data_IF_797371323980
#
_entry.id   IF_797371323980
#
_cell.length_a   1.000
_cell.length_b   1.000
_cell.length_c   1.000
_cell.angle_alpha   90.00
_cell.angle_beta   90.00
_cell.angle_gamma   90.00
#
_symmetry.space_group_name_H-M   'P 1'
#
loop_
_entity.id
_entity.type
_entity.pdbx_description
1 polymer ?
#
# COMPACT_ATOMS: atom_id res chain seq x y z
N UNK A 1 17.20 -25.63 18.06
CA UNK A 1 18.83 -25.23 17.51
C UNK A 1 18.29 -23.58 17.34
N UNK A 2 18.52 -22.33 17.77
CA UNK A 2 18.69 -21.12 16.70
C UNK A 2 19.39 -21.11 15.62
N UNK A 3 18.81 -20.82 14.39
CA UNK A 3 19.30 -21.54 12.88
C UNK A 3 20.42 -20.48 12.86
N UNK A 4 20.91 -19.25 13.70
CA UNK A 4 21.60 -17.96 13.12
C UNK A 4 22.34 -18.07 14.48
N UNK A 5 22.90 -18.85 15.50
CA UNK A 5 24.00 -18.49 16.94
C UNK A 5 23.70 -16.89 17.06
N UNK A 6 22.42 -16.78 16.92
CA UNK A 6 22.84 -15.32 17.79
C UNK A 6 22.28 -15.51 18.93
N UNK A 7 22.65 -14.23 19.72
CA UNK A 7 22.94 -14.50 21.18
C UNK A 7 22.15 -13.38 21.85
N UNK A 8 21.05 -13.43 22.08
CA UNK A 8 20.37 -12.27 23.01
C UNK A 8 19.86 -12.42 24.39
N UNK A 9 20.67 -11.55 25.41
CA UNK A 9 20.53 -11.76 26.60
C UNK A 9 19.24 -10.60 27.54
N UNK A 10 18.44 -11.48 28.10
CA UNK A 10 16.61 -10.69 28.56
C UNK A 10 17.40 -10.20 30.30
N UNK A 11 17.69 -9.13 30.79
CA UNK A 11 17.31 -9.05 32.15
C UNK A 11 16.59 -8.07 32.49
N UNK A 12 15.75 -8.24 33.54
CA UNK A 12 14.80 -7.29 33.64
C UNK A 12 14.33 -7.32 35.26
N UNK A 13 13.62 -6.50 35.92
CA UNK A 13 12.79 -6.15 36.83
C UNK A 13 11.77 -5.65 36.82
N UNK A 14 10.51 -5.97 37.43
CA UNK A 14 9.18 -4.95 37.61
C UNK A 14 8.86 -5.23 39.32
N UNK A 15 8.39 -4.19 39.71
CA UNK A 15 8.33 -3.69 41.21
C UNK A 15 7.14 -3.07 41.38
N UNK A 16 6.45 -3.46 42.44
CA UNK A 16 5.44 -2.59 42.69
C UNK A 16 5.48 -1.14 43.11
N UNK A 17 6.87 -0.26 43.05
CA UNK A 17 7.05 0.57 43.88
C UNK A 17 6.41 0.75 45.25
N UNK A 18 5.92 1.63 45.66
CA UNK A 18 5.28 2.24 46.78
C UNK A 18 3.69 1.74 46.92
N UNK A 19 3.02 1.41 45.43
CA UNK A 19 2.13 1.06 45.69
C UNK A 19 1.98 -0.72 45.95
N UNK A 20 0.62 -1.11 46.72
CA UNK A 20 -0.10 -2.41 47.11
C UNK A 20 -0.17 -3.18 46.13
N UNK A 21 -0.21 -2.96 44.81
CA UNK A 21 0.17 -3.94 43.79
C UNK A 21 0.67 -3.92 42.57
N UNK A 22 1.59 -4.82 42.47
CA UNK A 22 2.07 -4.41 40.77
C UNK A 22 1.28 -4.07 39.03
N UNK A 23 0.93 -3.47 38.81
CA UNK A 23 -0.24 -3.40 37.44
C UNK A 23 1.11 -3.05 36.33
N UNK A 24 2.45 -3.23 36.24
CA UNK A 24 3.19 -3.74 34.88
C UNK A 24 3.01 -5.08 34.88
N UNK A 25 3.47 -5.53 33.70
CA UNK A 25 3.56 -6.91 33.17
C UNK A 25 4.70 -6.76 31.79
N UNK A 26 5.27 -7.77 32.02
CA UNK A 26 6.85 -8.03 31.09
C UNK A 26 6.76 -9.62 30.64
N UNK A 27 7.02 -9.74 29.50
CA UNK A 27 7.53 -10.79 28.84
C UNK A 27 7.92 -11.03 27.34
N UNK A 28 8.91 -12.32 27.35
CA UNK A 28 9.29 -12.46 25.67
C UNK A 28 9.18 -13.95 25.77
N UNK A 29 9.76 -13.85 24.12
CA UNK A 29 9.77 -15.12 23.76
C UNK A 29 10.99 -15.24 22.54
N UNK A 30 11.73 -15.98 22.77
CA UNK A 30 13.14 -16.21 21.43
C UNK A 30 12.61 -17.37 20.72
N UNK A 31 12.35 -17.07 19.78
CA UNK A 31 12.06 -18.68 19.00
C UNK A 31 13.48 -18.76 17.90
N UNK A 32 13.58 -19.37 17.04
CA UNK A 32 14.40 -19.66 16.00
C UNK A 32 14.89 -18.93 15.07
N UNK A 33 14.03 -17.89 14.68
CA UNK A 33 13.93 -17.01 13.64
C UNK A 33 13.57 -15.42 13.68
N UNK A 34 13.09 -15.49 14.99
CA UNK A 34 12.29 -14.19 15.50
C UNK A 34 12.21 -14.23 16.95
N UNK A 35 11.85 -13.15 17.93
CA UNK A 35 11.60 -12.95 18.53
C UNK A 35 11.26 -11.81 19.07
N UNK A 36 10.33 -11.46 20.38
CA UNK A 36 9.29 -10.60 20.55
C UNK A 36 9.45 -10.10 22.03
N UNK A 37 9.55 -8.95 22.71
CA UNK A 37 9.73 -8.26 24.09
C UNK A 37 8.17 -7.12 24.01
N UNK A 38 7.76 -7.90 25.14
CA UNK A 38 5.99 -6.80 25.33
C UNK A 38 6.67 -6.50 26.62
N UNK A 39 6.33 -5.01 27.06
CA UNK A 39 5.92 -4.59 28.30
C UNK A 39 4.55 -3.60 28.20
N UNK A 40 3.79 -3.60 29.30
CA UNK A 40 2.36 -3.30 29.74
C UNK A 40 2.51 -2.68 31.12
N UNK A 41 1.85 -1.18 30.76
CA UNK A 41 1.77 -0.51 32.18
C UNK A 41 0.24 -0.03 32.31
N UNK A 42 -0.25 -1.17 33.69
CA UNK A 42 -1.83 -0.64 33.82
C UNK A 42 -2.13 0.27 34.64
N UNK A 43 -3.30 0.86 34.20
CA UNK A 43 -3.63 2.61 34.88
C UNK A 43 -3.99 1.93 36.47
N UNK A 44 -3.06 2.71 37.29
CA UNK A 44 -3.53 1.92 38.66
C UNK A 44 -4.61 2.72 39.55
N UNK A 45 -5.52 3.89 38.57
CA UNK A 45 -6.74 3.96 39.37
C UNK A 45 -7.93 3.36 38.71
N UNK A 46 -7.57 2.12 37.88
CA UNK A 46 -8.43 1.28 37.36
C UNK A 46 -8.65 0.15 37.92
N UNK A 47 -10.03 -0.41 38.38
CA UNK A 47 -10.25 -1.71 38.93
C UNK A 47 -9.67 -2.97 37.60
N UNK A 48 -8.60 -3.73 37.32
CA UNK A 48 -8.30 -5.06 36.90
C UNK A 48 -6.97 -4.42 35.91
N UNK A 49 -6.20 -2.78 36.33
CA UNK A 49 -5.06 -2.78 36.08
C UNK A 49 -4.07 -3.81 35.66
N UNK A 50 -4.15 -4.56 36.29
CA UNK A 50 -2.97 -5.97 36.18
C UNK A 50 -3.46 -6.84 35.68
N UNK A 51 -4.99 -7.04 35.20
CA UNK A 51 -5.27 -7.98 34.34
C UNK A 51 -5.05 -7.40 32.98
N UNK A 52 -5.52 -6.22 32.44
CA UNK A 52 -5.33 -5.38 31.59
C UNK A 52 -3.82 -5.79 31.01
N UNK A 53 -2.84 -5.18 31.55
CA UNK A 53 -1.21 -5.18 31.91
C UNK A 53 -1.08 -6.91 30.94
N UNK A 54 -1.34 -8.01 32.04
CA UNK A 54 -1.05 -9.28 31.65
C UNK A 54 -1.71 -10.04 30.62
N UNK A 55 -3.25 -9.75 30.76
CA UNK A 55 -3.57 -9.84 29.02
C UNK A 55 -3.13 -9.65 28.06
N UNK A 56 -2.96 -8.16 28.01
CA UNK A 56 -2.03 -7.56 26.75
C UNK A 56 -0.89 -8.29 26.39
N UNK A 57 0.32 -8.47 27.23
CA UNK A 57 1.31 -8.94 27.10
C UNK A 57 1.26 -10.42 26.44
N UNK A 58 0.44 -11.09 27.60
CA UNK A 58 -0.19 -12.91 26.96
C UNK A 58 -0.46 -13.04 26.22
N UNK A 59 -1.44 -12.40 25.25
CA UNK A 59 -2.26 -12.60 24.38
C UNK A 59 -1.74 -11.84 22.95
N UNK A 60 -0.52 -10.74 23.54
CA UNK A 60 0.48 -10.38 21.89
C UNK A 60 1.78 -11.27 21.83
N UNK A 61 2.15 -12.19 23.30
CA UNK A 61 3.28 -13.15 23.05
C UNK A 61 2.25 -14.52 22.23
N UNK A 62 0.66 -14.68 22.65
CA UNK A 62 0.14 -16.43 21.87
C UNK A 62 0.49 -15.57 20.19
N UNK A 63 -0.52 -14.50 19.95
CA UNK A 63 -0.71 -14.41 18.55
C UNK A 63 0.80 -14.46 18.06
N UNK A 64 2.09 -13.61 18.33
CA UNK A 64 3.46 -14.04 17.87
C UNK A 64 4.04 -15.03 17.66
N UNK A 65 3.37 -16.13 18.59
CA UNK A 65 4.04 -17.74 18.60
C UNK A 65 3.18 -18.24 17.39
N UNK A 66 1.83 -18.21 16.81
CA UNK A 66 0.89 -18.42 16.37
C UNK A 66 1.64 -18.26 14.78
N UNK A 67 2.01 -16.76 14.87
CA UNK A 67 2.39 -15.74 13.49
C UNK A 67 3.02 -15.16 13.63
N UNK A 68 4.61 -16.03 13.60
CA UNK A 68 5.64 -15.23 13.62
C UNK A 68 6.12 -14.57 12.54
N UNK A 69 6.75 -12.92 12.70
CA UNK A 69 6.88 -12.30 11.29
C UNK A 69 8.38 -11.22 12.02
N UNK A 70 8.57 -10.44 10.68
CA UNK A 70 9.29 -9.19 11.41
C UNK A 70 8.95 -8.44 9.89
N UNK A 71 7.63 -7.69 10.36
CA UNK A 71 7.20 -6.14 9.55
C UNK A 71 6.20 -5.38 10.35
N UNK A 72 5.94 -4.39 9.78
CA UNK A 72 5.14 -3.71 10.64
C UNK A 72 3.43 -3.93 10.83
N UNK A 73 2.94 -4.33 10.04
CA UNK A 73 1.68 -5.71 9.73
C UNK A 73 1.92 -6.35 10.87
N UNK A 74 2.69 -7.10 11.02
CA UNK A 74 2.55 -8.25 11.65
C UNK A 74 2.63 -7.46 13.74
N UNK A 75 3.25 -6.10 13.74
CA UNK A 75 3.17 -5.22 15.56
C UNK A 75 1.53 -4.72 15.15
N UNK A 76 1.02 -4.24 14.18
CA UNK A 76 -0.54 -3.85 14.38
C UNK A 76 -1.22 -5.05 14.77
N UNK A 77 -1.41 -6.20 14.09
CA UNK A 77 -1.99 -7.31 14.33
C UNK A 77 -1.93 -7.96 15.74
N UNK A 78 -0.61 -7.89 16.37
CA UNK A 78 -0.68 -8.14 17.85
C UNK A 78 -1.26 -7.51 18.60
N UNK A 79 -0.94 -6.06 18.17
CA UNK A 79 -1.92 -4.92 19.21
C UNK A 79 -3.33 -5.08 19.19
N UNK A 80 -3.68 -5.30 18.04
CA UNK A 80 -5.15 -5.39 17.10
C UNK A 80 -5.70 -6.34 18.34
N UNK A 81 -5.41 -7.76 18.01
CA UNK A 81 -5.43 -8.67 18.88
C UNK A 81 -5.38 -8.86 20.53
N UNK A 82 -4.10 -8.03 20.91
CA UNK A 82 -4.45 -7.72 22.54
C UNK A 82 -5.34 -6.38 22.68
N UNK A 83 -5.61 -5.78 22.32
CA UNK A 83 -6.68 -5.09 22.48
C UNK A 83 -7.97 -5.94 22.61
N UNK A 84 -8.50 -6.81 21.62
CA UNK A 84 -9.69 -7.58 21.68
C UNK A 84 -9.96 -8.16 23.09
N UNK A 85 -8.86 -8.76 22.85
CA UNK A 85 -8.93 -9.68 24.44
C UNK A 85 -8.75 -8.88 25.65
N UNK A 86 -8.66 -7.70 25.75
CA UNK A 86 -8.62 -6.73 26.65
C UNK A 86 -10.30 -6.96 26.68
N UNK A 87 -10.65 -6.28 25.93
CA UNK A 87 -12.06 -5.49 25.41
C UNK A 87 -13.13 -6.31 25.73
N UNK A 88 -12.75 -8.42 25.68
CA UNK A 88 -13.58 -9.30 25.54
C UNK A 88 -13.75 -9.60 26.91
N UNK A 89 -12.09 -8.92 27.65
CA UNK A 89 -12.58 -9.59 29.17
C UNK A 89 -13.30 -8.19 29.88
N UNK A 90 -13.27 -6.95 29.68
CA UNK A 90 -14.20 -5.78 29.63
C UNK A 90 -15.51 -5.61 30.24
N UNK A 91 -15.83 -6.83 28.84
CA UNK A 91 -17.26 -6.88 28.75
C UNK A 91 -17.77 -8.62 29.55
N UNK A 92 -16.84 -9.33 30.42
CA UNK A 92 -17.11 -10.04 31.44
C UNK A 92 -17.34 -9.85 32.55
N UNK A 93 -17.21 -8.54 33.20
CA UNK A 93 -17.75 -8.21 34.52
C UNK A 93 -17.97 -6.67 34.51
N UNK A 94 -18.56 -6.40 35.05
CA UNK A 94 -18.43 -4.68 35.52
C UNK A 94 -17.47 -4.01 36.34
N UNK A 95 -16.86 -5.13 36.61
CA UNK A 95 -15.54 -4.58 37.62
C UNK A 95 -14.35 -4.33 36.60
N UNK A 96 -14.42 -4.90 35.62
CA UNK A 96 -13.42 -4.96 34.55
C UNK A 96 -13.18 -3.82 33.39
N UNK A 97 -14.53 -3.23 33.44
CA UNK A 97 -15.73 -2.29 32.67
C UNK A 97 -14.58 -1.08 32.16
N UNK A 98 -13.50 -0.99 32.64
CA UNK A 98 -12.88 0.39 32.90
C UNK A 98 -11.57 -0.11 32.52
N UNK A 99 -10.82 -1.46 32.71
CA UNK A 99 -9.57 -1.45 32.81
C UNK A 99 -8.61 -1.26 31.40
N UNK A 100 -7.79 -0.62 31.41
CA UNK A 100 -6.51 -0.04 30.30
C UNK A 100 -5.50 -0.44 30.56
N UNK A 101 -4.46 -0.68 29.73
CA UNK A 101 -3.23 -0.36 30.03
C UNK A 101 -2.30 -0.04 28.92
N UNK A 102 -0.90 0.60 28.90
CA UNK A 102 -0.14 1.36 27.60
C UNK A 102 0.52 -0.47 27.21
N UNK A 103 0.85 -0.31 26.14
CA UNK A 103 2.15 -1.41 25.46
C UNK A 103 2.79 -1.04 24.56
N UNK A 104 3.83 -1.71 24.66
CA UNK A 104 5.06 -1.50 23.81
C UNK A 104 5.78 -3.10 23.75
N UNK A 105 5.59 -2.99 21.98
CA UNK A 105 6.20 -4.12 21.58
C UNK A 105 7.49 -4.18 21.12
N UNK A 106 8.45 -4.89 21.06
CA UNK A 106 9.72 -4.80 20.27
C UNK A 106 9.81 -6.40 19.69
N UNK A 107 9.71 -6.50 18.11
CA UNK A 107 10.10 -7.41 17.63
C UNK A 107 11.66 -7.80 16.70
N UNK A 108 11.82 -8.83 16.66
CA UNK A 108 13.67 -9.11 15.96
C UNK A 108 13.73 -10.05 15.37
N UNK A 109 14.25 -9.97 13.89
CA UNK A 109 14.68 -11.56 13.34
C UNK A 109 16.10 -11.64 13.55
N UNK A 110 16.46 -11.12 14.66
CA UNK A 110 18.39 -10.91 15.09
C UNK A 110 19.59 -10.32 14.32
N UNK A 111 19.02 -9.74 13.36
CA UNK A 111 19.58 -8.76 12.80
C UNK A 111 19.41 -7.53 12.85
N UNK A 112 17.73 -7.16 12.80
CA UNK A 112 16.84 -5.86 13.01
C UNK A 112 16.23 -6.15 14.35
N UNK A 113 15.69 -4.62 14.60
CA UNK A 113 14.80 -4.55 15.23
C UNK A 113 13.83 -3.72 14.65
N UNK A 114 11.79 -4.40 15.09
CA UNK A 114 10.58 -2.71 14.77
C UNK A 114 10.27 -3.02 16.34
N UNK A 115 9.86 -1.77 16.74
CA UNK A 115 8.92 -1.88 17.46
C UNK A 115 7.63 -0.88 17.25
N UNK A 116 6.75 -1.29 18.37
CA UNK A 116 5.45 -0.30 18.27
C UNK A 116 5.25 -0.28 19.80
N UNK A 117 4.41 1.52 19.92
CA UNK A 117 3.93 1.72 21.17
C UNK A 117 2.15 2.33 21.19
N UNK A 118 2.13 1.88 22.27
CA UNK A 118 0.43 2.85 22.78
C UNK A 118 0.49 2.97 23.79
N UNK A 119 0.54 4.26 24.07
CA UNK A 119 0.67 5.00 25.48
C UNK A 119 2.10 5.71 25.63
N UNK A 120 2.58 5.58 27.24
CA UNK A 120 3.76 6.01 27.98
C UNK A 120 4.95 4.95 28.19
N UNK A 121 4.89 3.96 27.87
CA UNK A 121 5.76 2.55 27.65
C UNK A 121 6.81 3.29 26.86
N UNK A 122 8.14 3.05 27.06
CA UNK A 122 9.26 3.89 26.22
C UNK A 122 10.34 2.54 26.01
N UNK A 123 10.72 2.29 24.59
CA UNK A 123 11.92 1.94 24.15
C UNK A 123 12.70 2.75 24.22
N UNK A 124 14.17 2.77 24.65
CA UNK A 124 15.47 2.48 24.02
C UNK A 124 16.67 1.64 23.57
N UNK A 125 17.24 2.36 22.34
CA UNK A 125 18.20 1.83 21.61
C UNK A 125 19.80 2.47 22.43
N UNK A 126 20.79 1.84 22.39
CA UNK A 126 21.90 2.21 23.02
C UNK A 126 22.86 1.75 22.43
N UNK A 127 23.94 2.08 22.19
CA UNK A 127 24.71 1.88 21.60
C UNK A 127 26.20 2.33 21.78
N UNK A 128 27.53 1.61 21.79
CA UNK A 128 28.63 1.93 22.47
C UNK A 128 28.55 2.64 23.84
N UNK A 129 27.80 1.87 24.51
CA UNK A 129 27.35 2.65 25.77
C UNK A 129 26.70 4.08 26.23
N UNK A 130 25.76 4.40 24.92
CA UNK A 130 24.80 5.35 24.89
C UNK A 130 23.70 5.58 24.14
N UNK A 131 22.77 6.03 24.33
CA UNK A 131 21.09 6.27 24.12
C UNK A 131 21.50 6.90 22.48
N UNK A 132 21.30 5.81 21.71
CA UNK A 132 20.76 6.43 20.36
C UNK A 132 19.50 6.61 19.57
N UNK A 133 18.56 6.15 20.05
CA UNK A 133 17.37 6.48 20.29
C UNK A 133 16.36 5.83 20.80
N UNK A 134 15.16 6.79 21.17
CA UNK A 134 13.63 6.72 21.93
C UNK A 134 12.43 6.38 21.01
N UNK A 135 11.53 5.74 21.70
CA UNK A 135 10.22 5.98 21.50
C UNK A 135 9.69 7.40 21.75
N UNK A 136 8.61 8.00 20.58
CA UNK A 136 7.87 8.46 21.52
C UNK A 136 6.72 8.49 21.90
N UNK A 137 6.50 8.77 23.53
CA UNK A 137 5.14 8.99 23.55
C UNK A 137 3.61 9.09 23.29
N UNK A 138 2.39 8.14 23.14
CA UNK A 138 1.34 8.74 23.11
C UNK A 138 0.34 9.34 23.81
N UNK A 139 0.84 10.37 24.34
CA UNK A 139 0.19 11.36 25.18
C UNK A 139 0.03 12.75 24.42
N UNK A 140 -1.07 13.44 25.52
CA UNK A 140 -0.96 15.01 25.22
C UNK A 140 0.27 16.17 25.45
N UNK A 141 1.02 15.30 26.25
CA UNK A 141 1.87 16.02 26.86
C UNK A 141 3.23 15.74 25.42
N UNK A 142 3.28 15.07 24.78
CA UNK A 142 4.32 14.50 23.68
C UNK A 142 3.50 15.31 22.56
N UNK A 143 2.12 15.06 21.83
CA UNK A 143 1.63 16.37 21.14
C UNK A 143 1.84 17.70 21.57
N UNK A 144 2.00 18.48 22.63
CA UNK A 144 2.55 19.34 22.92
C UNK A 144 3.76 19.88 22.43
N UNK A 145 4.20 18.80 22.67
CA UNK A 145 6.09 18.78 21.99
C UNK A 145 6.48 18.46 20.49
N UNK A 146 5.70 18.16 19.68
CA UNK A 146 5.49 17.82 18.55
C UNK A 146 4.82 19.24 17.99
N UNK A 147 4.17 19.25 18.89
CA UNK A 147 2.91 21.32 18.22
C UNK A 147 4.20 22.11 18.81
N UNK A 148 5.51 22.13 19.46
CA UNK A 148 6.74 23.27 19.57
C UNK A 148 5.74 24.14 21.03
N UNK A 149 4.68 23.54 21.59
CA UNK A 149 3.94 23.91 22.66
C UNK A 149 5.15 23.67 24.05
N UNK A 150 5.80 22.57 23.54
CA UNK A 150 6.39 22.15 25.11
C UNK A 150 7.65 21.83 24.59
N UNK A 151 8.69 22.22 25.69
CA UNK A 151 10.03 21.55 25.48
C UNK A 151 10.31 20.06 25.65
N UNK A 152 10.89 19.72 24.71
CA UNK A 152 11.10 17.87 25.29
C UNK A 152 11.77 17.38 26.72
N UNK A 153 12.54 18.83 27.23
CA UNK A 153 13.31 18.58 28.31
C UNK A 153 12.01 18.57 29.47
N UNK A 154 11.21 19.31 29.48
CA UNK A 154 10.13 19.65 30.45
C UNK A 154 8.98 18.35 30.05
N UNK A 155 8.78 17.72 28.99
CA UNK A 155 7.66 16.62 28.98
C UNK A 155 7.77 15.78 30.40
N UNK A 156 8.90 14.82 30.92
CA UNK A 156 8.39 14.56 32.17
C UNK A 156 8.08 15.07 33.39
N UNK A 157 8.02 16.13 33.70
CA UNK A 157 7.48 17.07 34.62
C UNK A 157 6.07 17.52 34.11
N UNK A 158 5.60 17.49 33.10
CA UNK A 158 4.34 17.74 32.63
C UNK A 158 3.28 17.34 33.21
N UNK A 159 2.36 18.11 33.51
CA UNK A 159 1.31 17.55 34.20
C UNK A 159 0.37 16.05 33.59
N UNK A 160 0.17 16.30 32.22
CA UNK A 160 -0.35 15.65 31.15
C UNK A 160 0.48 14.70 30.53
N UNK A 161 1.56 14.28 31.21
CA UNK A 161 2.84 13.29 30.71
C UNK A 161 1.95 12.12 30.39
N UNK A 162 1.01 11.25 31.36
CA UNK A 162 0.39 10.02 31.92
C UNK A 162 -1.48 10.33 30.96
N UNK A 163 -1.64 11.51 30.30
CA UNK A 163 -3.07 11.72 30.08
C UNK A 163 -2.80 11.03 28.45
N UNK A 164 -3.06 10.02 28.52
CA UNK A 164 -2.80 9.04 27.01
C UNK A 164 -3.94 9.54 25.96
N UNK A 165 -3.18 9.57 24.63
CA UNK A 165 -4.36 9.18 23.65
C UNK A 165 -4.93 8.36 23.37
N UNK A 166 -4.31 6.93 23.49
CA UNK A 166 -4.84 5.98 23.06
C UNK A 166 -4.84 4.79 24.25
N UNK A 167 -4.93 3.74 24.64
CA UNK A 167 -4.65 2.39 25.46
C UNK A 167 -5.24 1.46 24.64
N UNK A 168 -4.82 0.48 24.85
CA UNK A 168 -5.24 -1.17 24.73
C UNK A 168 -6.53 -1.59 25.85
N UNK A 169 -7.23 -1.69 25.46
CA UNK A 169 -8.99 -1.58 26.34
C UNK A 169 -9.97 -0.43 25.11
N UNK A 170 -9.18 0.64 24.43
CA UNK A 170 -10.28 1.33 24.26
C UNK A 170 -11.36 0.56 22.93
N UNK A 171 -12.23 1.39 22.96
CA UNK A 171 -13.22 1.29 21.63
C UNK A 171 -13.08 1.52 20.33
N UNK A 172 -13.19 1.06 19.65
CA UNK A 172 -12.68 1.14 17.71
C UNK A 172 -11.30 0.57 17.25
N UNK A 173 -10.84 1.27 16.46
CA UNK A 173 -9.62 1.24 15.95
C UNK A 173 -8.50 1.92 16.58
N UNK A 174 -7.55 1.22 16.98
CA UNK A 174 -6.41 1.90 18.12
C UNK A 174 -5.50 1.71 16.61
N UNK A 175 -4.66 2.91 16.90
CA UNK A 175 -3.21 3.37 15.74
C UNK A 175 -2.13 3.10 16.02
N UNK A 176 -1.33 2.43 16.77
CA UNK A 176 0.23 2.25 17.43
C UNK A 176 1.19 3.06 16.60
N UNK A 177 2.07 3.85 17.67
CA UNK A 177 3.10 4.26 17.09
C UNK A 177 4.07 3.24 16.83
N UNK A 178 4.58 3.10 15.17
CA UNK A 178 5.21 1.98 14.59
C UNK A 178 6.53 2.29 13.85
N UNK A 179 7.74 2.06 14.57
CA UNK A 179 8.66 2.48 13.51
C UNK A 179 8.62 2.11 12.08
N UNK A 180 8.54 2.82 11.33
CA UNK A 180 8.69 2.45 10.42
C UNK A 180 10.09 1.73 9.45
N UNK A 181 11.20 2.18 9.58
CA UNK A 181 12.33 1.77 9.22
C UNK A 181 13.00 0.57 10.58
N UNK A 182 13.51 -0.37 10.16
CA UNK A 182 14.03 -0.75 10.87
C UNK A 182 15.21 -0.59 11.76
N UNK A 183 15.72 -0.60 12.75
CA UNK A 183 16.98 -0.76 13.62
C UNK A 183 17.88 -1.81 13.24
N UNK A 184 18.89 -1.73 12.48
CA UNK A 184 19.85 -2.75 11.99
C UNK A 184 20.85 -2.89 13.61
N UNK A 185 20.83 -3.82 13.93
CA UNK A 185 21.70 -4.14 15.47
C UNK A 185 22.97 -4.79 15.21
N UNK A 186 23.79 -4.30 16.10
CA UNK A 186 25.36 -4.86 16.18
C UNK A 186 25.47 -5.52 17.56
N UNK A 187 26.64 -6.11 17.39
CA UNK A 187 27.43 -6.77 18.56
C UNK A 187 27.46 -5.76 19.54
N UNK A 188 26.81 -6.08 20.96
CA UNK A 188 27.36 -5.03 21.96
C UNK A 188 26.14 -3.61 22.00
N UNK A 189 25.18 -3.44 20.76
CA UNK A 189 24.24 -3.21 21.48
C UNK A 189 23.16 -3.71 22.76
N UNK A 190 22.55 -2.32 22.81
CA UNK A 190 21.65 -3.24 23.81
C UNK A 190 20.08 -2.14 24.02
N UNK A 191 18.95 -2.74 24.01
CA UNK A 191 17.46 -2.07 23.86
C UNK A 191 16.98 -2.44 24.85
N UNK A 192 16.41 -1.23 25.47
CA UNK A 192 15.88 -1.46 27.07
C UNK A 192 14.07 -1.19 26.39
N UNK A 193 13.42 -1.92 27.45
CA UNK A 193 11.63 -1.82 27.19
C UNK A 193 10.89 -1.16 28.83
N UNK A 194 10.94 0.00 29.06
CA UNK A 194 10.29 0.22 30.31
C UNK A 194 8.77 1.09 30.39
N UNK A 195 8.67 1.28 31.50
CA UNK A 195 7.28 1.89 32.23
C UNK A 195 7.80 3.06 32.29
N UNK A 196 6.49 3.96 32.97
CA UNK A 196 7.00 5.23 33.69
C UNK A 196 7.27 5.32 34.83
N UNK A 197 6.89 4.67 35.68
CA UNK A 197 7.71 4.41 37.66
C UNK A 197 9.39 4.39 36.68
N UNK A 198 10.02 3.79 36.27
CA UNK A 198 11.23 3.91 35.98
C UNK A 198 11.69 5.04 35.20
N UNK A 199 11.28 5.62 33.98
CA UNK A 199 11.90 6.55 33.10
C UNK A 199 11.57 8.24 34.02
N UNK A 200 10.23 7.89 34.54
CA UNK A 200 10.34 9.21 35.64
C UNK A 200 11.61 9.25 36.69
N UNK A 201 11.87 8.54 36.88
CA UNK A 201 13.00 8.56 38.39
C UNK A 201 14.54 8.38 37.47
N UNK A 202 14.40 7.93 36.48
CA UNK A 202 15.94 7.23 35.68
C UNK A 202 16.40 8.26 34.49
N UNK A 203 16.63 9.03 34.20
CA UNK A 203 17.11 9.65 32.83
C UNK A 203 18.27 9.14 31.94
N UNK A 204 18.08 9.14 30.32
CA UNK A 204 18.85 8.53 29.72
C UNK A 204 20.58 8.57 30.26
N UNK A 205 21.04 9.61 30.93
CA UNK A 205 22.46 10.26 31.33
C UNK A 205 22.69 9.24 32.23
N UNK A 206 21.84 8.82 33.31
CA UNK A 206 21.55 8.17 34.17
C UNK A 206 22.27 6.61 33.65
N UNK A 207 21.58 5.84 33.01
CA UNK A 207 21.63 5.16 32.41
C UNK A 207 22.97 4.74 31.75
N UNK A 208 23.45 5.63 30.94
CA UNK A 208 24.47 5.70 30.13
C UNK A 208 26.03 6.00 31.19
N UNK A 209 25.70 6.05 32.49
CA UNK A 209 26.41 6.40 33.46
C UNK A 209 26.34 5.30 34.51
N UNK A 210 25.92 4.45 34.62
CA UNK A 210 25.24 2.83 35.01
C UNK A 210 25.68 2.39 34.28
N UNK A 211 25.03 2.10 33.03
CA UNK A 211 26.31 1.17 31.81
C UNK A 211 27.46 0.83 31.58
N UNK A 212 28.37 2.46 31.77
CA UNK A 212 29.45 2.64 31.59
C UNK A 212 30.53 1.69 32.87
N UNK A 213 29.58 1.55 34.20
CA UNK A 213 30.33 1.47 35.25
C UNK A 213 30.47 -0.59 35.05
N UNK A 214 29.75 -0.80 34.72
CA UNK A 214 28.96 -2.21 34.71
C UNK A 214 28.90 -2.92 33.35
N UNK A 215 30.07 -3.49 33.11
CA UNK A 215 30.32 -4.66 31.50
C UNK A 215 29.19 -5.81 31.67
N UNK A 216 28.60 -6.53 32.40
CA UNK A 216 27.81 -7.12 33.17
C UNK A 216 26.11 -6.96 33.14
N UNK A 217 25.41 -6.91 32.04
CA UNK A 217 23.45 -6.30 32.16
C UNK A 217 23.38 -6.70 33.23
N UNK A 218 23.42 -7.69 34.17
CA UNK A 218 22.68 -8.00 35.38
C UNK A 218 23.21 -6.97 36.62
N UNK A 219 24.43 -6.55 36.82
CA UNK A 219 25.18 -5.71 37.33
C UNK A 219 24.65 -4.37 37.45
N UNK A 220 24.50 -3.85 35.91
CA UNK A 220 23.81 -2.54 35.36
C UNK A 220 22.25 -2.38 35.69
N UNK A 221 21.88 -3.52 35.70
CA UNK A 221 20.23 -3.62 36.50
C UNK A 221 20.07 -3.64 37.73
N UNK A 222 21.28 -4.08 38.46
CA UNK A 222 20.48 -3.91 39.73
C UNK A 222 21.34 -2.25 40.38
N UNK A 223 22.33 -2.13 39.48
CA UNK A 223 22.50 -0.78 40.18
C UNK A 223 21.23 0.39 39.57
N UNK A 224 21.07 0.27 38.38
CA UNK A 224 19.68 0.75 37.69
C UNK A 224 18.15 0.84 39.21
N UNK A 225 18.30 -0.39 39.50
CA UNK A 225 17.12 -1.20 40.30
C UNK A 225 17.10 0.52 41.82
N UNK A 226 18.47 -0.13 42.22
CA UNK A 226 19.22 0.82 43.59
C UNK A 226 18.81 2.11 43.14
N UNK A 227 19.24 2.64 42.32
CA UNK A 227 18.89 4.27 41.90
C UNK A 227 17.10 4.64 41.69
N UNK A 228 16.23 3.76 41.15
CA UNK A 228 15.11 4.41 41.51
C UNK A 228 14.22 3.62 42.97
N UNK A 229 15.12 3.08 43.85
CA UNK A 229 15.04 2.87 45.31
C UNK A 229 15.36 3.62 45.76
N UNK A 230 15.98 4.59 45.64
CA UNK A 230 17.18 5.04 46.36
C UNK A 230 16.04 7.12 45.89
N UNK A 231 15.49 7.04 44.98
CA UNK A 231 14.91 8.07 44.64
C UNK A 231 13.31 7.86 44.80
N UNK A 232 12.98 7.11 45.65
CA UNK A 232 11.59 6.74 47.18
C UNK A 232 11.03 8.31 47.53
N UNK A 233 10.26 8.64 46.86
CA UNK A 233 9.57 9.49 47.74
C UNK A 233 8.02 9.19 47.56
N UNK A 234 7.49 9.48 48.75
CA UNK A 234 6.37 8.73 49.19
C UNK A 234 5.17 8.57 48.28
N UNK A 235 5.14 8.42 47.09
CA UNK A 235 4.65 7.99 45.89
C UNK A 235 5.45 7.35 44.97
N UNK A 236 5.92 6.36 44.63
CA UNK A 236 6.86 5.94 43.41
C UNK A 236 5.53 5.06 42.59
N UNK A 237 5.43 5.27 41.84
CA UNK A 237 4.52 4.14 40.58
C UNK A 237 5.28 2.85 40.51
N UNK A 238 4.89 1.83 39.92
CA UNK A 238 4.93 1.00 39.35
C UNK A 238 5.93 0.60 38.32
N UNK A 239 7.36 0.30 38.40
CA UNK A 239 8.33 0.20 37.69
C UNK A 239 8.68 -1.22 37.38
N UNK A 240 8.83 -0.78 36.02
CA UNK A 240 9.34 -2.21 35.26
C UNK A 240 10.49 -1.52 34.10
N UNK A 241 12.17 -2.06 34.00
CA UNK A 241 12.79 -1.90 33.25
C UNK A 241 13.47 -3.17 33.05
N UNK A 242 13.54 -3.38 31.46
CA UNK A 242 14.18 -4.88 30.86
C UNK A 242 14.96 -4.78 29.77
N UNK A 243 15.86 -5.00 29.92
CA UNK A 243 17.12 -4.97 29.32
C UNK A 243 17.58 -6.12 27.99
N UNK A 244 18.05 -6.10 27.08
CA UNK A 244 18.09 -6.71 26.52
C UNK A 244 19.85 -6.29 25.56
N UNK A 245 20.88 -7.33 25.94
CA UNK A 245 22.04 -7.55 25.33
C UNK A 245 22.35 -8.37 23.90
N UNK A 246 22.59 -7.29 22.91
CA UNK A 246 22.86 -8.59 21.66
C UNK A 246 24.62 -8.73 21.96
N UNK A 247 24.80 -9.92 22.37
CA UNK A 247 26.00 -10.70 22.36
C UNK A 247 26.68 -11.12 20.94
N UNK A 248 25.59 -11.44 20.33
CA UNK A 248 25.88 -12.10 18.99
C UNK A 248 24.93 -12.17 17.95
N UNK A 249 24.67 -10.81 17.23
CA UNK A 249 23.83 -11.43 15.74
C UNK A 249 24.21 -12.40 14.96
N UNK A 250 22.68 -12.63 14.37
CA UNK A 250 22.52 -13.63 13.21
C UNK A 250 23.10 -13.09 12.33
N UNK A 251 24.26 -14.14 11.36
CA UNK A 251 24.62 -13.82 10.29
C UNK A 251 23.24 -13.48 9.19
N UNK A 252 23.77 -12.05 8.38
CA UNK A 252 22.92 -11.42 7.59
C UNK A 252 22.60 -12.85 6.58
N UNK A 253 20.72 -13.29 7.07
CA UNK A 253 20.41 -14.37 5.80
C UNK A 253 20.74 -13.95 4.47
N UNK A 254 21.66 -14.44 3.59
CA UNK A 254 21.74 -14.18 2.21
C UNK A 254 20.53 -13.26 1.61
N UNK A 255 20.73 -11.73 1.69
CA UNK A 255 19.56 -11.37 1.37
C UNK A 255 19.09 -11.89 -0.28
N UNK A 256 17.63 -12.16 0.04
CA UNK A 256 16.85 -12.60 -1.16
C UNK A 256 17.49 -11.81 -1.91
N UNK A 257 18.34 -12.54 -3.46
CA UNK A 257 18.77 -11.53 -4.04
C UNK A 257 17.61 -10.66 -4.74
N UNK A 258 17.67 -9.38 -4.15
CA UNK A 258 16.63 -8.17 -4.19
C UNK A 258 16.27 -8.35 -6.15
N UNK A 259 15.38 -8.82 -6.23
CA UNK A 259 14.98 -9.45 -7.68
C UNK A 259 14.19 -7.99 -8.32
N UNK A 260 15.03 -6.61 -7.77
CA UNK A 260 14.39 -5.31 -8.17
C UNK A 260 15.24 -5.30 -9.74
N UNK A 261 16.48 -6.11 -10.11
CA UNK A 261 16.85 -6.03 -11.55
C UNK A 261 16.03 -6.72 -12.45
N UNK A 262 15.38 -8.25 -11.52
CA UNK A 262 14.30 -8.84 -12.35
C UNK A 262 12.91 -8.00 -12.37
N UNK A 263 12.80 -7.29 -11.53
CA UNK A 263 11.33 -6.65 -11.52
C UNK A 263 11.37 -5.51 -12.30
N UNK A 264 12.80 -4.91 -12.60
CA UNK A 264 13.23 -3.80 -13.77
C UNK A 264 13.01 -4.37 -14.72
N UNK A 265 13.58 -5.51 -15.24
CA UNK A 265 13.31 -5.63 -16.30
C UNK A 265 12.09 -6.21 -17.19
N UNK A 266 10.75 -6.68 -15.91
CA UNK A 266 9.97 -7.34 -16.40
C UNK A 266 9.01 -6.08 -16.59
N UNK A 267 9.11 -4.68 -15.50
CA UNK A 267 8.75 -3.02 -16.50
C UNK A 267 9.61 -2.71 -17.36
N UNK A 268 10.74 -3.02 -17.88
CA UNK A 268 10.89 -2.26 -18.86
C UNK A 268 10.23 -3.29 -19.96
N UNK A 269 10.55 -4.30 -20.42
CA UNK A 269 9.48 -5.62 -21.11
C UNK A 269 8.09 -4.92 -21.48
N UNK A 270 7.36 -4.25 -20.27
CA UNK A 270 5.91 -4.04 -20.09
C UNK A 270 5.57 -2.85 -20.68
N UNK A 271 6.62 -1.62 -20.24
CA UNK A 271 6.70 -0.12 -21.21
C UNK A 271 6.87 -0.70 -22.63
N UNK A 272 8.33 -1.53 -22.56
CA UNK A 272 8.01 -1.45 -24.25
C UNK A 272 7.23 -2.15 -24.92
N UNK A 273 6.28 -3.20 -24.54
CA UNK A 273 4.82 -3.72 -25.38
C UNK A 273 4.12 -2.79 -24.88
N UNK A 274 4.06 -1.84 -24.36
CA UNK A 274 2.91 -0.60 -24.45
C UNK A 274 3.39 -0.12 -25.30
N UNK A 275 4.65 0.75 -25.69
CA UNK A 275 4.73 1.79 -27.23
C UNK A 275 4.79 1.05 -27.99
N UNK A 276 5.11 -0.27 -28.37
CA UNK A 276 4.85 -1.01 -29.78
C UNK A 276 3.46 -0.95 -30.00
N UNK A 277 2.32 -1.52 -28.62
CA UNK A 277 1.03 -1.61 -29.19
C UNK A 277 0.78 -0.09 -29.24
N UNK A 278 1.15 1.15 -28.57
CA UNK A 278 0.56 2.44 -28.85
C UNK A 278 1.37 2.73 -30.21
N UNK A 279 2.21 2.61 -30.79
CA UNK A 279 2.74 3.36 -32.20
C UNK A 279 2.03 2.05 -33.49
N UNK A 280 1.63 1.18 -32.80
CA UNK A 280 0.92 0.02 -34.10
C UNK A 280 -0.42 0.77 -34.23
N UNK A 281 -1.01 0.87 -33.25
CA UNK A 281 -2.33 1.80 -33.10
C UNK A 281 -2.56 3.25 -33.72
N UNK A 282 -1.27 3.76 -33.48
CA UNK A 282 -1.24 5.12 -33.90
C UNK A 282 -0.96 4.91 -35.78
N UNK A 283 -0.46 4.09 -35.97
CA UNK A 283 -0.06 3.75 -37.72
C UNK A 283 -1.34 3.31 -38.30
N UNK A 284 -2.05 2.13 -37.56
CA UNK A 284 -3.60 1.94 -38.00
C UNK A 284 -4.76 3.35 -38.08
N UNK A 285 -4.51 4.11 -36.99
CA UNK A 285 -5.27 5.27 -37.47
C UNK A 285 -4.94 6.48 -38.28
N UNK A 286 -3.68 6.59 -38.74
CA UNK A 286 -3.15 7.18 -39.88
C UNK A 286 -3.24 6.72 -41.00
N UNK A 287 -3.19 5.26 -41.16
CA UNK A 287 -3.30 4.48 -42.45
C UNK A 287 -5.32 4.48 -42.81
N UNK A 288 -5.93 4.59 -41.56
CA UNK A 288 -7.45 4.65 -41.98
C UNK A 288 -8.11 5.92 -42.44
N UNK A 289 -7.32 6.89 -41.66
CA UNK A 289 -7.00 8.54 -42.51
C UNK A 289 -6.97 8.56 -43.61
N UNK A 290 -6.04 8.33 -44.00
CA UNK A 290 -5.48 8.28 -45.53
C UNK A 290 -6.71 7.69 -46.35
N UNK A 291 -7.08 6.04 -46.02
CA UNK A 291 -8.00 6.06 -46.82
C UNK A 291 -9.38 6.35 -46.91
N UNK A 292 -9.68 7.06 -45.97
CA UNK A 292 -10.97 7.95 -45.64
C UNK A 292 -10.64 9.21 -46.56
N UNK A 293 -9.71 9.86 -46.64
CA UNK A 293 -9.15 10.78 -47.54
C UNK A 293 -9.55 10.84 -49.25
N UNK A 294 -9.31 9.28 -49.64
CA UNK A 294 -9.15 8.92 -50.57
C UNK A 294 -10.90 8.67 -51.36
N UNK A 295 -11.13 8.31 -50.04
CA UNK A 295 -13.00 7.80 -50.61
C UNK A 295 -13.54 9.30 -50.68
N UNK A 296 -13.51 10.19 -49.74
CA UNK A 296 -13.75 11.60 -50.25
C UNK A 296 -13.65 12.27 -51.58
N UNK A 297 -12.24 11.89 -51.75
CA UNK A 297 -12.21 12.71 -53.12
C UNK A 297 -12.46 11.59 -54.20
N UNK A 298 -12.70 10.55 -54.42
CA UNK A 298 -13.69 9.44 -55.61
C UNK A 298 -14.98 9.58 -55.39
N UNK A 299 -15.56 10.37 -54.20
CA UNK A 299 -17.34 10.53 -53.67
C UNK A 299 -17.19 12.00 -54.62
N UNK A 300 -16.10 12.82 -54.29
CA UNK A 300 -16.57 14.00 -54.99
C UNK A 300 -16.12 14.12 -56.66
N UNK A 301 -15.44 13.50 -57.03
CA UNK A 301 -15.17 12.97 -58.04
C UNK A 301 -16.19 12.37 -59.18
N UNK A 302 -17.22 11.77 -58.32
CA UNK A 302 -18.12 10.73 -59.12
C UNK A 302 -18.93 11.67 -58.76
N UNK A 303 -19.53 13.01 -58.23
CA UNK A 303 -20.67 13.60 -58.08
C UNK A 303 -19.65 14.76 -59.35
N UNK A 304 -18.80 15.01 -59.29
CA UNK A 304 -18.84 15.97 -60.36
C UNK A 304 -19.05 15.56 -61.92
N UNK A 305 -18.24 14.34 -62.30
CA UNK A 305 -18.51 13.70 -63.64
C UNK A 305 -20.36 13.18 -63.56
N UNK A 306 -20.96 12.85 -62.89
CA UNK A 306 -22.61 12.78 -62.71
C UNK A 306 -23.19 14.55 -63.34
N UNK A 307 -22.29 15.17 -62.85
CA UNK A 307 -23.18 16.76 -63.12
C UNK A 307 -22.77 16.95 -64.58
N UNK A 308 -21.81 16.47 -64.96
CA UNK A 308 -20.94 16.77 -66.46
C UNK A 308 -21.83 15.64 -67.34
N UNK A 309 -22.91 14.68 -66.65
CA UNK A 309 -23.02 13.61 -66.91
C UNK A 309 -22.72 12.36 -67.85
N UNK A 310 -21.77 12.47 -67.26
CA UNK A 310 -20.53 11.28 -67.80
C UNK A 310 -20.77 10.23 -66.87
N UNK A 311 -22.19 9.40 -66.71
CA UNK A 311 -22.20 8.33 -66.37
C UNK A 311 -21.51 7.15 -66.19
N UNK A 312 -20.42 7.01 -67.16
CA UNK A 312 -19.36 5.93 -67.03
C UNK A 312 -18.44 5.88 -65.95
N UNK A 313 -17.41 7.34 -66.18
CA UNK A 313 -16.42 7.78 -65.41
C UNK A 313 -17.44 7.92 -63.94
N UNK A 314 -18.77 8.68 -63.63
CA UNK A 314 -19.01 8.44 -62.28
C UNK A 314 -19.25 6.81 -61.75
N UNK A 315 -19.53 6.06 -62.74
CA UNK A 315 -19.63 4.52 -61.38
C UNK A 315 -18.07 4.14 -61.48
N UNK A 316 -17.28 4.36 -62.16
CA UNK A 316 -15.87 4.25 -62.05
C UNK A 316 -14.97 4.46 -60.70
N UNK A 317 -15.75 5.82 -60.37
CA UNK A 317 -15.24 6.18 -59.39
C UNK A 317 -15.78 6.17 -57.74
N UNK A 318 -17.22 5.21 -57.81
CA UNK A 318 -17.49 4.94 -56.91
C UNK A 318 -17.31 3.75 -57.19
N UNK A 319 -16.79 2.63 -57.77
CA UNK A 319 -16.33 1.22 -58.06
C UNK A 319 -14.92 1.44 -57.11
N UNK A 320 -13.69 2.77 -57.01
CA UNK A 320 -12.85 2.92 -56.28
C UNK A 320 -13.34 3.39 -55.31
N UNK A 321 -14.31 3.80 -54.71
CA UNK A 321 -15.03 4.17 -53.14
C UNK A 321 -14.99 2.66 -52.52
N UNK A 322 -16.04 1.55 -53.51
CA UNK A 322 -15.96 0.69 -52.65
C UNK A 322 -14.54 -0.63 -52.47
N UNK A 323 -13.66 0.17 -53.53
CA UNK A 323 -12.36 -0.73 -53.45
C UNK A 323 -11.97 -0.50 -52.21
N UNK A 324 -11.76 1.14 -51.43
CA UNK A 324 -11.19 1.67 -50.71
C UNK A 324 -11.86 1.04 -48.85
N UNK A 325 -13.09 0.98 -48.72
CA UNK A 325 -14.08 0.23 -48.11
C UNK A 325 -13.59 -1.25 -47.95
N UNK A 326 -13.76 -1.85 -48.39
CA UNK A 326 -12.87 -3.13 -48.90
C UNK A 326 -11.64 -2.89 -47.99
N UNK A 327 -10.73 -2.34 -48.65
CA UNK A 327 -9.41 -2.00 -47.32
C UNK A 327 -9.49 -1.95 -45.75
N UNK A 328 -10.73 -1.27 -45.39
CA UNK A 328 -10.96 -0.75 -44.01
C UNK A 328 -11.57 -2.09 -43.21
N UNK A 329 -12.07 -2.93 -44.31
CA UNK A 329 -12.61 -3.89 -43.36
C UNK A 329 -11.55 -4.60 -42.50
N UNK A 330 -12.02 -4.81 -41.02
CA UNK A 330 -10.79 -5.80 -40.51
C UNK A 330 -10.98 -7.16 -40.64
N UNK A 331 -9.59 -7.35 -40.86
CA UNK A 331 -9.56 -8.95 -40.90
C UNK A 331 -9.23 -9.67 -39.52
N UNK A 332 -9.18 -9.73 -38.62
CA UNK A 332 -8.64 -10.04 -37.38
C UNK A 332 -10.26 -10.47 -37.05
N UNK A 333 -10.11 -12.15 -36.48
CA UNK A 333 -11.67 -12.72 -35.94
C UNK A 333 -11.26 -13.09 -34.27
N UNK A 334 -11.76 -13.56 -33.73
CA UNK A 334 -11.45 -13.88 -32.16
C UNK A 334 -11.34 -12.71 -31.00
N UNK A 335 -10.31 -13.59 -30.36
CA UNK A 335 -9.60 -12.50 -28.92
C UNK A 335 -9.67 -11.02 -29.04
N UNK A 336 -8.26 -10.85 -30.45
CA UNK A 336 -8.16 -9.56 -30.48
C UNK A 336 -9.15 -8.63 -31.57
N UNK A 337 -9.86 -9.82 -32.30
CA UNK A 337 -11.08 -8.74 -32.73
C UNK A 337 -12.47 -8.26 -32.09
N UNK A 338 -12.63 -8.92 -30.95
CA UNK A 338 -13.13 -8.42 -29.83
C UNK A 338 -13.05 -7.73 -29.57
N UNK A 339 -11.42 -7.42 -28.85
CA UNK A 339 -10.96 -6.03 -28.20
C UNK A 339 -11.08 -4.78 -29.60
N UNK A 340 -11.11 -5.28 -30.54
CA UNK A 340 -10.77 -4.37 -31.51
C UNK A 340 -11.88 -3.77 -31.89
N UNK A 341 -13.16 -4.05 -31.66
CA UNK A 341 -14.33 -3.98 -31.89
C UNK A 341 -14.92 -4.42 -33.34
N UNK A 342 -14.20 -5.68 -34.28
CA UNK A 342 -14.00 -6.04 -35.46
C UNK A 342 -15.62 -6.27 -35.70
N UNK A 343 -16.05 -6.69 -35.65
CA UNK A 343 -17.69 -6.87 -36.09
C UNK A 343 -18.60 -5.89 -36.56
N UNK A 344 -18.55 -4.95 -35.35
CA UNK A 344 -19.17 -3.78 -35.20
C UNK A 344 -18.45 -2.63 -36.54
N UNK A 345 -16.97 -2.67 -37.16
CA UNK A 345 -16.31 -2.12 -37.81
C UNK A 345 -17.01 -2.44 -39.39
N UNK A 346 -16.64 -4.31 -39.00
CA UNK A 346 -17.58 -4.65 -40.26
C UNK A 346 -18.83 -4.59 -40.73
N UNK A 347 -19.98 -4.64 -39.71
CA UNK A 347 -21.19 -3.95 -40.25
C UNK A 347 -21.10 -3.01 -41.00
N UNK A 348 -20.18 -1.94 -40.08
CA UNK A 348 -20.85 -0.47 -40.57
C UNK A 348 -19.67 -0.16 -42.12
N UNK A 349 -18.60 -1.14 -42.60
CA UNK A 349 -17.76 -0.92 -43.43
C UNK A 349 -18.75 -1.38 -44.78
N UNK A 350 -19.33 -2.44 -44.53
CA UNK A 350 -20.68 -3.75 -45.25
C UNK A 350 -21.70 -2.94 -45.75
N UNK A 351 -22.45 -1.51 -44.81
CA UNK A 351 -23.45 -1.00 -44.68
C UNK A 351 -22.74 0.27 -45.96
N UNK A 352 -22.15 0.85 -45.78
CA UNK A 352 -20.94 1.64 -46.76
C UNK A 352 -20.75 1.24 -47.95
N UNK A 353 -20.41 0.22 -48.24
CA UNK A 353 -20.47 -0.46 -49.32
C UNK A 353 -21.54 -0.84 -49.88
N UNK A 354 -22.81 -1.16 -49.36
CA UNK A 354 -24.43 -1.24 -49.97
C UNK A 354 -25.33 -0.47 -50.66
N UNK A 355 -24.53 0.95 -49.50
CA UNK A 355 -25.04 2.65 -50.07
C UNK A 355 -24.63 2.85 -51.30
N UNK A 356 -23.22 2.67 -51.19
CA UNK A 356 -22.26 2.89 -52.58
C UNK A 356 -22.89 2.32 -53.79
N UNK A 357 -23.00 0.85 -53.71
CA UNK A 357 -23.67 -0.09 -54.87
C UNK A 357 -25.24 0.56 -55.01
N UNK A 358 -25.93 1.02 -54.03
CA UNK A 358 -27.09 1.60 -54.60
C UNK A 358 -27.08 2.82 -55.33
N UNK A 359 -26.08 4.11 -54.99
CA UNK A 359 -25.46 5.38 -56.02
C UNK A 359 -25.07 4.48 -57.12
N UNK A 360 -24.15 3.82 -57.97
CA UNK A 360 -23.66 3.37 -58.91
C UNK A 360 -25.27 2.69 -59.94
N UNK A 361 -26.16 1.86 -58.77
CA UNK A 361 -27.72 1.33 -59.56
C UNK A 361 -28.45 2.84 -60.11
N UNK A 362 -28.82 3.79 -59.23
CA UNK A 362 -29.14 4.75 -59.78
C UNK A 362 -28.22 5.51 -60.48
N UNK A 363 -27.36 5.91 -60.91
CA UNK A 363 -26.18 6.20 -62.17
C UNK A 363 -26.21 5.74 -62.96
N UNK A 364 -26.60 4.08 -63.49
CA UNK A 364 -26.89 3.27 -64.62
C UNK A 364 -28.25 3.57 -64.95
N UNK A 365 -29.52 3.62 -63.94
CA UNK A 365 -30.29 4.22 -64.61
C UNK A 365 -30.52 5.32 -65.03
N UNK A 366 -30.04 6.56 -64.64
CA UNK A 366 -30.29 7.69 -65.14
C UNK A 366 -28.97 7.46 -66.42
N UNK A 367 -28.28 7.20 -66.93
CA UNK A 367 -27.42 6.25 -67.72
C UNK A 367 -28.14 6.19 -69.27
N UNK A 368 -29.36 4.86 -68.67
CA UNK A 368 -30.13 4.39 -69.49
C UNK A 368 -31.51 5.06 -70.00
N UNK A 369 -31.95 6.11 -69.20
CA UNK A 369 -32.53 7.30 -69.56
C UNK A 369 -32.00 7.70 -69.88
N UNK A 370 -31.03 8.95 -69.79
CA UNK A 370 -30.55 9.49 -71.16
C UNK A 370 -30.04 9.22 -72.19
N UNK A 371 -29.19 8.05 -73.04
CA UNK A 371 -29.67 7.19 -74.09
C UNK A 371 -30.48 6.99 -74.50
N UNK A 372 -32.23 6.96 -73.68
CA UNK A 372 -33.21 6.42 -74.28
C UNK A 372 -33.90 7.94 -74.56
N UNK A 373 -33.93 8.65 -74.21
CA UNK A 373 -33.90 10.48 -74.54
C UNK A 373 -33.28 11.05 -75.41
N UNK A 374 -31.83 10.57 -75.50
CA UNK A 374 -30.83 10.72 -76.71
C UNK A 374 -31.42 9.96 -77.90
N UNK A 375 -31.70 8.98 -78.26
CA UNK A 375 -32.48 8.03 -79.12
C UNK A 375 -33.17 8.50 -79.74
N UNK A 376 -34.30 9.03 -78.49
CA UNK A 376 -36.19 9.36 -78.91
C UNK A 376 -35.69 10.80 -79.69
N UNK A 377 -34.61 11.98 -79.12
CA UNK A 377 -34.72 12.74 -79.91
C UNK A 377 -34.07 12.62 -81.37
N UNK A 378 -33.28 11.60 -81.59
CA UNK A 378 -32.50 11.01 -82.84
C UNK A 378 -33.81 10.61 -83.52
N UNK A 379 -34.75 9.90 -83.65
CA UNK A 379 -35.55 8.97 -83.82
C UNK A 379 -36.46 10.48 -84.52
N UNK A 380 -37.11 11.00 -83.88
CA UNK A 380 -37.72 12.37 -83.30
C UNK A 380 -37.16 13.53 -84.70
N UNK A 381 -36.07 14.02 -84.58
CA UNK A 381 -35.62 14.50 -85.64
C UNK A 381 -35.44 13.75 -86.94
N UNK A 382 -35.44 12.37 -86.99
CA UNK A 382 -35.44 11.98 -88.46
C UNK A 382 -36.92 11.57 -89.37
N UNK A 383 -37.70 12.20 -88.05
CA UNK A 383 -39.52 11.60 -89.03
C UNK A 383 -39.86 10.46 -88.37
N UNK A 384 -38.89 9.63 -87.67
CA UNK A 384 -39.66 8.29 -87.19
C UNK A 384 -40.43 8.37 -85.91
N UNK A 385 -41.77 9.60 -85.85
CA UNK A 385 -42.11 9.63 -84.59
C UNK A 385 -42.74 8.46 -83.78
N UNK A 386 -43.01 7.35 -84.46
CA UNK A 386 -43.79 6.67 -83.56
C UNK A 386 -43.03 5.45 -82.93
N UNK A 387 -41.69 5.21 -83.43
CA UNK A 387 -40.46 4.20 -82.44
C UNK A 387 -39.71 5.68 -81.32
N UNK A 388 -39.42 6.96 -81.86
CA UNK A 388 -39.46 7.80 -81.14
C UNK A 388 -40.42 8.09 -79.76
N UNK A 389 -41.44 8.07 -80.26
CA UNK A 389 -42.60 7.53 -79.00
C UNK A 389 -42.33 6.63 -77.41
N UNK A 390 -41.35 5.53 -78.17
CA UNK A 390 -41.58 4.00 -77.11
C UNK A 390 -39.57 4.48 -76.29
N UNK A 391 -39.35 5.41 -76.78
CA UNK A 391 -38.14 5.84 -75.95
C UNK A 391 -38.34 6.53 -74.90
N UNK A 392 -39.68 7.53 -75.26
CA UNK A 392 -39.49 8.57 -73.72
C UNK A 392 -40.64 7.78 -73.31
#
# INVERSE_FOLDING_TARGET
MRKNEAKFTTVFFSEAGTKNKNNDYFGYVQLDNYAIWVVADGFDEEEGADVAARLAVESAIEYFMLHPGFNTEIINEIMSYANLKVREKQTETERYSLMHTSLLIVISNYNALLYGNIGNTRFYHLRNGYVISQSSDDTVAQLLVEEEALNTGDLKYHRQRNDLLQAIGDYGEIKPNILKTPVILQEKDTFCLTTIGFWENIDEKEMEVELSRYDEGKKWLISLEKKVMATLRDNVENYTFAAVTIEDVAEPLPMEKNNRKFFMKIALVAIASILIILTLTLWQIKKRKDIMNKVTVYEQQAEEELIKKNFENSVKELELVIGEYEKLKPKSRGIIGFFLNADARRKEMDKKIEETKSKIKDTEKLKKVFSDIREGNELFNSGNYEEASKKY
#
